data_IF_782208410534
#
_entry.id   IF_782208410534
#
_cell.length_a   1.000
_cell.length_b   1.000
_cell.length_c   1.000
_cell.angle_alpha   90.00
_cell.angle_beta   90.00
_cell.angle_gamma   90.00
#
_symmetry.space_group_name_H-M   'P 1'
#
loop_
_entity.id
_entity.type
_entity.pdbx_description
1 polymer ?
#
# COMPACT_ATOMS: atom_id res chain seq x y z
N UNK A 1 -7.07 10.34 12.32
CA UNK A 1 -7.75 8.91 12.39
C UNK A 1 -7.46 7.92 13.05
N UNK A 2 -6.25 7.65 13.09
CA UNK A 2 -5.39 6.47 13.49
C UNK A 2 -5.36 6.67 15.58
N UNK A 3 -5.11 7.56 15.31
CA UNK A 3 -4.65 8.24 16.67
C UNK A 3 -6.14 8.42 18.08
N UNK A 4 -6.91 9.01 16.90
CA UNK A 4 -8.86 9.10 17.19
C UNK A 4 -9.44 7.75 17.91
N UNK A 5 -8.78 6.72 17.12
CA UNK A 5 -9.40 5.08 17.06
C UNK A 5 -8.30 4.74 18.27
N UNK A 6 -7.43 4.75 18.78
CA UNK A 6 -6.54 5.01 19.98
C UNK A 6 -5.49 4.06 19.54
N UNK A 7 -5.29 3.86 17.97
CA UNK A 7 -4.16 3.43 17.45
C UNK A 7 -2.74 4.59 17.58
N UNK A 8 -1.94 4.20 17.74
CA UNK A 8 0.08 4.59 17.52
C UNK A 8 0.68 4.59 16.67
N UNK A 9 1.11 5.66 15.80
CA UNK A 9 1.92 5.56 15.30
C UNK A 9 3.62 5.49 15.79
N UNK A 10 4.20 4.64 16.22
CA UNK A 10 5.62 4.98 16.81
C UNK A 10 6.48 5.56 15.86
N UNK A 11 7.48 6.52 16.44
CA UNK A 11 8.62 6.94 15.58
C UNK A 11 9.34 5.41 14.89
N UNK A 12 9.91 5.87 13.77
CA UNK A 12 10.50 5.47 13.29
C UNK A 12 11.91 5.28 13.71
N UNK A 13 12.99 3.90 13.49
CA UNK A 13 14.18 3.95 14.19
C UNK A 13 15.55 4.34 13.65
N UNK A 14 16.60 4.69 13.85
CA UNK A 14 17.16 5.18 13.24
C UNK A 14 17.73 4.10 11.76
N UNK A 15 17.98 2.98 12.16
CA UNK A 15 18.10 1.73 11.46
C UNK A 15 17.25 1.95 10.14
N UNK A 16 15.79 2.05 10.33
CA UNK A 16 14.76 2.49 8.89
C UNK A 16 14.88 3.40 8.16
N UNK A 17 15.33 4.68 9.08
CA UNK A 17 15.67 5.83 8.18
C UNK A 17 16.72 6.28 7.55
N UNK A 18 17.77 4.99 7.87
CA UNK A 18 19.16 5.15 6.97
C UNK A 18 18.85 4.50 6.18
N UNK A 19 18.28 3.27 6.01
CA UNK A 19 18.17 2.28 4.97
C UNK A 19 17.44 3.23 3.87
N UNK A 20 16.40 3.39 4.19
CA UNK A 20 14.94 4.64 3.31
C UNK A 20 15.65 5.85 2.92
N UNK A 21 16.70 6.48 3.44
CA UNK A 21 17.95 7.52 3.47
C UNK A 21 18.53 7.16 1.93
N UNK A 22 18.67 5.84 1.72
CA UNK A 22 19.75 5.21 0.27
C UNK A 22 18.60 5.01 -0.50
N UNK A 23 16.88 5.26 -0.88
CA UNK A 23 16.45 4.76 -1.63
C UNK A 23 15.01 5.86 -1.72
N UNK A 24 14.96 7.57 -0.62
CA UNK A 24 14.06 7.93 -0.98
C UNK A 24 14.92 9.20 -1.18
N UNK A 25 14.15 10.21 -1.72
CA UNK A 25 15.15 12.08 -1.99
C UNK A 25 15.05 12.46 -0.81
N UNK A 26 16.16 13.32 -0.95
CA UNK A 26 16.74 14.00 0.67
C UNK A 26 15.53 14.66 1.40
N UNK A 27 14.22 14.88 0.81
CA UNK A 27 13.31 15.89 1.68
C UNK A 27 12.28 15.20 1.90
N UNK A 28 12.24 13.62 1.69
CA UNK A 28 11.35 13.09 2.95
C UNK A 28 11.05 12.87 3.77
N UNK A 29 10.19 12.82 4.52
CA UNK A 29 9.89 13.37 5.36
C UNK A 29 10.08 12.89 7.34
N UNK A 30 11.05 11.39 7.02
CA UNK A 30 11.55 10.64 8.09
C UNK A 30 11.05 10.49 9.32
N UNK A 31 9.65 9.97 8.69
CA UNK A 31 8.35 10.09 9.69
C UNK A 31 7.31 9.30 9.70
N UNK A 32 6.60 8.37 10.40
CA UNK A 32 5.71 7.78 10.69
C UNK A 32 4.11 8.64 10.11
N UNK A 33 3.31 8.80 9.27
CA UNK A 33 3.40 7.72 7.93
C UNK A 33 4.75 8.29 7.25
N UNK A 34 5.03 7.04 6.31
CA UNK A 34 6.08 7.57 5.17
C UNK A 34 5.51 8.00 4.10
N UNK A 35 6.21 9.04 3.86
CA UNK A 35 6.11 9.65 1.98
C UNK A 35 6.35 9.10 1.56
N UNK A 36 6.25 8.60 -0.01
CA UNK A 36 7.02 7.88 -0.90
C UNK A 36 7.22 8.99 -2.47
N UNK A 37 6.77 9.83 -1.81
CA UNK A 37 7.03 11.21 -2.48
C UNK A 37 6.22 10.89 -4.39
N UNK A 38 5.12 10.30 -4.51
CA UNK A 38 4.98 9.59 -5.54
C UNK A 38 5.72 8.61 -6.70
N UNK A 39 6.66 8.48 -6.31
CA UNK A 39 7.33 7.23 -7.03
C UNK A 39 6.66 6.03 -7.41
N UNK A 40 6.21 6.06 -8.48
CA UNK A 40 5.71 5.23 -9.06
C UNK A 40 6.24 3.69 -8.86
N UNK A 41 7.18 3.39 -8.24
CA UNK A 41 8.17 2.34 -8.12
C UNK A 41 7.73 1.56 -7.28
N UNK A 42 7.24 0.06 -7.83
CA UNK A 42 6.95 -0.63 -6.73
C UNK A 42 7.62 -1.48 -6.17
N UNK A 43 8.85 -1.34 -6.54
CA UNK A 43 10.03 -2.28 -6.10
C UNK A 43 10.44 -1.55 -4.93
N UNK A 44 10.28 -0.62 -5.00
CA UNK A 44 10.60 0.71 -4.02
C UNK A 44 9.23 0.85 -2.55
N UNK A 45 8.06 0.57 -3.19
CA UNK A 45 7.05 0.25 -2.46
C UNK A 45 7.25 -1.24 -1.66
N UNK A 46 7.38 -1.84 -2.38
CA UNK A 46 7.51 -3.51 -1.45
C UNK A 46 8.99 -3.44 -0.52
N UNK A 47 10.02 -3.17 -1.37
CA UNK A 47 10.98 -3.15 -0.17
C UNK A 47 10.28 -2.18 1.23
N UNK A 48 9.97 -0.80 1.51
CA UNK A 48 9.46 0.15 2.74
C UNK A 48 8.62 -1.57 3.10
N UNK A 49 7.47 -1.87 2.35
CA UNK A 49 6.47 -2.99 2.89
C UNK A 49 7.45 -3.98 4.08
N UNK A 50 8.10 -4.68 3.30
CA UNK A 50 9.15 -5.77 3.90
C UNK A 50 10.29 -5.76 5.13
N UNK A 51 10.30 -4.19 4.71
CA UNK A 51 11.18 -3.54 6.43
C UNK A 51 10.33 -3.31 7.40
N UNK A 52 9.64 -2.58 7.42
CA UNK A 52 8.50 -2.93 7.62
C UNK A 52 7.67 -3.63 8.49
N UNK A 53 7.21 -4.55 7.23
CA UNK A 53 6.68 -5.69 8.38
C UNK A 53 7.82 -6.40 9.44
N UNK A 54 8.87 -6.64 8.83
CA UNK A 54 10.26 -7.44 9.82
C UNK A 54 10.38 -6.41 11.12
N UNK A 55 9.80 -5.24 11.20
CA UNK A 55 9.99 -4.16 12.27
C UNK A 55 9.47 -4.45 13.86
N UNK A 56 10.06 -4.70 14.62
CA UNK A 56 9.69 -5.41 15.33
C UNK A 56 8.55 -3.91 16.59
N UNK A 57 8.98 -3.18 15.99
CA UNK A 57 8.09 -1.95 16.97
C UNK A 57 6.67 -1.49 16.74
N UNK A 58 6.31 -2.30 15.31
CA UNK A 58 4.80 -2.37 14.42
C UNK A 58 4.08 -3.39 14.90
N UNK A 59 2.87 -3.46 14.79
CA UNK A 59 1.59 -4.55 14.73
C UNK A 59 1.42 -4.83 13.62
N UNK A 60 0.58 -4.13 12.80
CA UNK A 60 0.10 -3.95 11.71
C UNK A 60 0.44 -2.28 10.57
N UNK A 61 0.38 -2.84 9.17
CA UNK A 61 0.82 -1.82 8.10
C UNK A 61 -0.63 -1.41 7.54
N UNK A 62 -0.67 -0.06 7.52
CA UNK A 62 -1.66 0.37 6.58
C UNK A 62 -1.16 1.14 5.31
N UNK A 63 -1.23 0.12 3.76
CA UNK A 63 -0.23 0.51 2.76
C UNK A 63 -1.00 1.48 1.66
N UNK A 64 -0.74 2.03 1.35
CA UNK A 64 -1.97 3.61 0.75
C UNK A 64 -1.01 3.87 -0.36
N UNK A 65 -2.16 3.59 -1.77
CA UNK A 65 -1.81 4.93 -3.03
C UNK A 65 -0.96 4.00 -4.01
N UNK A 66 -0.62 2.42 -4.31
CA UNK A 66 -0.05 1.88 -5.32
C UNK A 66 -0.83 1.15 -5.84
N UNK A 67 -2.03 0.51 -5.32
CA UNK A 67 -3.26 -0.44 -6.36
C UNK A 67 -4.02 0.33 -6.79
N UNK A 68 -5.31 0.37 -7.60
CA UNK A 68 -6.27 1.06 -8.18
C UNK A 68 -5.77 2.02 -8.96
N UNK A 69 -4.17 2.04 -9.25
CA UNK A 69 -3.91 3.44 -10.54
C UNK A 69 -4.13 3.33 -11.98
N UNK A 70 -4.60 1.97 -12.33
CA UNK A 70 -5.19 1.88 -13.73
C UNK A 70 -6.03 2.52 -14.27
N UNK A 71 -7.20 3.18 -13.73
CA UNK A 71 -7.70 4.50 -14.14
C UNK A 71 -7.05 5.48 -14.18
N UNK A 72 -6.31 5.86 -13.13
CA UNK A 72 -5.91 7.28 -13.74
C UNK A 72 -4.52 7.30 -14.64
N UNK A 73 -4.68 5.68 -14.58
CA UNK A 73 -3.01 5.93 -16.07
C UNK A 73 -4.42 6.02 -17.54
N UNK A 74 -5.76 5.38 -17.27
CA UNK A 74 -6.78 5.87 -18.21
C UNK A 74 -6.69 7.29 -18.89
N UNK A 75 -7.16 7.64 -17.41
CA UNK A 75 -8.06 9.32 -17.84
C UNK A 75 -6.24 9.58 -17.93
N UNK A 76 -5.33 9.38 -17.78
CA UNK A 76 -3.65 10.07 -18.35
C UNK A 76 -3.66 10.27 -19.76
N UNK A 77 -3.79 9.06 -19.84
CA UNK A 77 -3.72 8.83 -21.34
C UNK A 77 -4.55 10.02 -22.32
N UNK A 78 -5.72 9.52 -21.93
CA UNK A 78 -7.05 10.11 -22.33
C UNK A 78 -6.68 11.90 -22.39
N UNK A 79 -6.46 12.23 -21.47
CA UNK A 79 -6.09 13.72 -21.59
C UNK A 79 -4.67 13.95 -22.17
N UNK A 80 -3.49 13.42 -22.31
CA UNK A 80 -2.84 13.37 -23.20
C UNK A 80 -3.03 13.53 -24.82
N UNK A 81 -4.13 12.63 -25.51
CA UNK A 81 -4.23 12.64 -26.52
C UNK A 81 -5.58 13.88 -26.79
N UNK A 82 -5.75 14.02 -25.74
CA UNK A 82 -7.13 15.39 -26.03
C UNK A 82 -5.66 17.01 -26.32
N UNK A 83 -4.90 16.96 -25.61
CA UNK A 83 -3.50 17.90 -25.34
C UNK A 83 -3.13 17.94 -26.74
N UNK A 84 -2.25 16.61 -26.74
CA UNK A 84 -1.56 16.48 -28.32
C UNK A 84 -1.82 16.05 -29.75
N UNK A 85 -3.15 15.85 -29.72
CA UNK A 85 -4.24 15.18 -30.78
C UNK A 85 -3.33 14.22 -31.40
N UNK A 86 -2.70 13.45 -30.71
CA UNK A 86 -2.06 12.09 -31.11
C UNK A 86 -2.48 10.80 -30.34
N UNK A 87 -3.24 9.73 -30.88
CA UNK A 87 -3.73 9.14 -30.50
C UNK A 87 -2.62 7.72 -30.19
N UNK A 88 -3.16 7.51 -28.81
CA UNK A 88 -1.87 5.81 -28.74
C UNK A 88 -2.56 5.14 -29.36
N UNK A 89 -1.56 4.15 -29.95
CA UNK A 89 -2.22 2.94 -30.54
C UNK A 89 -3.36 1.67 -29.09
N UNK A 90 -4.42 1.43 -29.86
CA UNK A 90 -5.00 0.30 -29.01
C UNK A 90 -3.57 -0.34 -28.35
N UNK A 91 -3.02 -0.97 -28.84
CA UNK A 91 -1.82 -2.56 -28.72
C UNK A 91 -1.23 -1.53 -27.72
N UNK A 92 -0.43 0.02 -27.53
CA UNK A 92 0.54 0.27 -26.46
C UNK A 92 -0.12 0.50 -25.42
N UNK A 93 -1.78 0.92 -25.07
CA UNK A 93 -2.79 1.17 -24.51
C UNK A 93 -2.87 0.10 -23.73
N UNK A 94 -2.95 -0.95 -24.28
CA UNK A 94 -3.80 -2.81 -23.91
C UNK A 94 -2.42 -2.85 -23.18
N UNK A 95 -0.93 -2.48 -23.52
CA UNK A 95 -0.25 -2.95 -22.93
C UNK A 95 0.32 -2.34 -21.40
N UNK A 96 0.12 -1.16 -21.25
CA UNK A 96 0.33 -0.25 -20.13
C UNK A 96 -0.54 -0.56 -19.32
N UNK A 97 -1.65 -0.83 -19.28
CA UNK A 97 -2.55 -1.34 -18.55
C UNK A 97 -2.57 -2.73 -18.16
N UNK A 98 -1.99 -3.63 -18.76
CA UNK A 98 -1.69 -4.86 -18.54
C UNK A 98 -0.44 -4.89 -17.58
N UNK A 99 0.77 -4.06 -17.89
CA UNK A 99 2.04 -3.93 -17.24
C UNK A 99 1.55 -3.29 -15.77
N UNK A 100 0.62 -2.14 -15.70
CA UNK A 100 0.00 -1.76 -14.28
C UNK A 100 -0.80 -3.00 -13.46
N UNK A 101 -1.58 -3.59 -14.19
CA UNK A 101 -2.35 -4.67 -12.99
C UNK A 101 -0.74 -5.75 -12.61
N UNK A 102 -0.15 -6.09 -13.32
CA UNK A 102 0.75 -7.16 -13.16
C UNK A 102 1.65 -6.71 -11.93
N UNK A 103 2.15 -5.10 -12.00
CA UNK A 103 2.55 -4.54 -10.95
C UNK A 103 1.55 -4.49 -9.40
N UNK A 104 0.32 -4.36 -9.38
CA UNK A 104 -0.37 -4.14 -8.41
C UNK A 104 -0.74 -5.77 -7.77
N UNK A 105 -0.91 -6.53 -9.06
CA UNK A 105 -1.27 -8.07 -8.44
C UNK A 105 0.29 -8.35 -7.76
N UNK A 106 1.25 -8.14 -8.58
CA UNK A 106 2.46 -8.26 -7.41
C UNK A 106 2.62 -7.63 -6.10
N UNK A 107 2.55 -6.52 -6.12
CA UNK A 107 2.05 -6.17 -4.65
C UNK A 107 1.34 -6.81 -3.75
N UNK A 108 0.09 -7.46 -4.31
CA UNK A 108 -0.86 -8.15 -3.60
C UNK A 108 -0.27 -9.06 -3.19
N UNK A 109 0.40 -9.97 -4.18
CA UNK A 109 1.51 -11.25 -4.03
C UNK A 109 2.39 -10.81 -2.69
N UNK A 110 3.35 -10.13 -2.46
CA UNK A 110 4.06 -9.81 -1.90
C UNK A 110 3.37 -9.41 -0.68
N UNK A 111 2.54 -8.46 -0.42
CA UNK A 111 1.70 -8.48 0.61
C UNK A 111 1.15 -9.73 1.78
N UNK A 112 0.44 -10.72 0.82
CA UNK A 112 0.42 -12.04 1.24
C UNK A 112 1.36 -12.76 1.32
N UNK A 113 2.74 -12.55 0.80
CA UNK A 113 3.69 -13.35 1.58
C UNK A 113 4.10 -12.87 2.88
N UNK A 114 4.40 -11.71 2.93
CA UNK A 114 5.20 -10.55 4.24
C UNK A 114 3.78 -11.05 5.35
N UNK A 115 2.98 -10.85 5.35
CA UNK A 115 1.67 -11.54 6.18
C UNK A 115 2.52 -12.91 6.60
N UNK A 116 2.12 -13.79 5.47
CA UNK A 116 2.25 -15.15 6.26
C UNK A 116 3.85 -15.43 6.76
N UNK A 117 4.45 -14.84 6.63
CA UNK A 117 5.88 -14.60 7.45
C UNK A 117 5.98 -14.08 8.48
N UNK A 118 5.91 -13.01 8.67
CA UNK A 118 5.69 -11.81 10.06
C UNK A 118 4.50 -12.05 10.46
N UNK A 119 3.32 -12.49 10.48
CA UNK A 119 2.17 -12.58 11.09
C UNK A 119 1.28 -11.34 11.29
N UNK A 120 1.85 -10.15 10.84
CA UNK A 120 1.56 -8.69 11.05
C UNK A 120 0.37 -8.55 10.10
N UNK A 121 -0.65 -8.01 10.34
CA UNK A 121 -1.73 -7.60 9.02
C UNK A 121 -1.17 -6.44 8.29
N UNK A 122 -1.20 -6.54 7.08
CA UNK A 122 -1.42 -5.37 5.55
C UNK A 122 -2.03 -5.22 5.29
N UNK A 123 -2.83 -4.20 5.19
CA UNK A 123 -4.27 -3.69 5.03
C UNK A 123 -3.94 -2.91 3.72
N UNK A 124 -4.01 -2.71 2.52
CA UNK A 124 -3.82 -2.35 1.39
C UNK A 124 -4.68 -1.45 0.80
N UNK A 125 -4.94 0.07 1.02
CA UNK A 125 -5.69 0.91 -0.28
C UNK A 125 -5.93 1.18 -1.22
N UNK A 126 -6.86 0.73 -2.13
CA UNK A 126 -6.48 1.29 -3.32
C UNK A 126 -6.95 2.80 -3.55
N UNK A 127 -6.63 3.57 -4.96
CA UNK A 127 -6.78 4.26 -5.19
C UNK A 127 -8.43 4.46 -6.10
N UNK A 128 -8.68 3.46 -6.44
CA UNK A 128 -9.98 2.48 -7.12
C UNK A 128 -11.59 2.87 -5.94
N UNK A 129 -12.42 3.09 -6.60
CA UNK A 129 -14.08 3.10 -6.24
C UNK A 129 -14.72 1.97 -5.61
N UNK A 130 -13.81 0.47 -5.69
CA UNK A 130 -13.97 -0.53 -5.46
C UNK A 130 -14.81 -1.81 -4.66
N UNK A 131 -14.81 -1.16 -3.59
CA UNK A 131 -15.15 -1.10 -2.11
C UNK A 131 -13.94 -2.24 -1.74
N UNK A 132 -13.83 -3.38 -0.80
CA UNK A 132 -13.41 -4.39 -0.06
C UNK A 132 -13.37 -5.15 -1.51
N UNK A 133 -11.98 -5.45 -1.84
CA UNK A 133 -11.11 -6.55 -2.68
C UNK A 133 -10.14 -7.41 -1.93
N UNK A 134 -10.40 -8.89 -2.29
CA UNK A 134 -9.44 -9.62 -1.88
C UNK A 134 -9.11 -10.45 -3.17
N UNK A 135 -7.63 -10.33 -2.92
CA UNK A 135 -6.95 -11.73 -3.59
C UNK A 135 -6.24 -12.63 -3.29
N UNK A 136 -6.49 -13.85 -3.37
CA UNK A 136 -6.16 -15.46 -3.38
C UNK A 136 -4.93 -15.29 -4.13
N UNK A 137 -3.61 -15.86 -3.33
CA UNK A 137 -2.43 -15.98 -3.68
C UNK A 137 -1.60 -16.80 -3.06
N UNK A 138 -0.81 -17.53 -3.69
CA UNK A 138 -0.33 -18.97 -2.82
C UNK A 138 0.26 -18.87 -1.52
N UNK A 139 0.58 -17.25 -1.02
CA UNK A 139 1.00 -17.16 0.48
C UNK A 139 -0.33 -16.98 1.28
N UNK A 140 -1.72 -16.65 0.46
CA UNK A 140 -2.93 -16.76 1.58
C UNK A 140 -3.54 -15.47 0.55
N UNK A 141 -4.33 -14.70 1.78
CA UNK A 141 -5.32 -13.99 1.70
C UNK A 141 -4.41 -12.05 1.94
N UNK A 142 -4.76 -11.41 0.52
CA UNK A 142 -4.22 -10.24 0.59
C UNK A 142 -5.49 -9.39 0.60
N UNK A 143 -6.13 -8.56 1.44
CA UNK A 143 -7.03 -7.50 1.32
C UNK A 143 -6.87 -6.41 0.80
N UNK A 144 -7.81 -5.59 0.14
CA UNK A 144 -7.48 -4.28 -0.34
C UNK A 144 -8.80 -3.66 -0.32
N UNK A 145 -8.89 -2.12 0.05
CA UNK A 145 -10.42 -1.57 0.94
C UNK A 145 -10.18 -0.55 -0.57
N UNK A 146 -11.23 0.38 -0.35
CA UNK A 146 -11.24 2.09 -0.65
C UNK A 146 -10.76 3.17 0.01
N UNK A 147 -10.89 3.09 1.25
CA UNK A 147 -10.61 4.51 2.22
C UNK A 147 -9.83 4.49 3.19
N UNK A 148 -8.95 4.88 3.78
CA UNK A 148 -8.12 4.37 4.86
C UNK A 148 -9.39 4.65 5.96
N UNK A 149 -10.07 5.43 6.21
CA UNK A 149 -10.87 5.24 7.27
C UNK A 149 -11.59 3.71 7.50
N UNK A 150 -11.45 3.08 6.69
CA UNK A 150 -12.12 1.62 6.54
C UNK A 150 -11.01 1.05 6.97
N UNK A 151 -9.70 0.90 6.66
CA UNK A 151 -8.47 0.38 7.04
C UNK A 151 -8.17 1.14 8.61
N UNK A 152 -8.15 1.60 9.06
CA UNK A 152 -8.15 2.21 10.69
C UNK A 152 -9.26 1.76 11.43
N UNK A 153 -9.91 1.55 11.00
CA UNK A 153 -11.82 1.13 11.41
C UNK A 153 -11.40 -0.44 11.50
N UNK A 154 -10.74 -0.97 10.89
CA UNK A 154 -10.72 -2.89 10.99
C UNK A 154 -9.50 -2.58 11.86
N UNK A 155 -8.38 -2.30 12.07
CA UNK A 155 -7.47 -2.48 12.88
C UNK A 155 -7.29 -2.08 14.32
N UNK A 156 -8.55 -1.00 14.18
CA UNK A 156 -8.91 -0.95 16.06
C UNK A 156 -9.84 -1.50 16.35
N UNK A 157 -10.72 -2.40 15.48
CA UNK A 157 -11.64 -3.88 15.53
C UNK A 157 -10.82 -4.67 16.02
N UNK A 158 -9.58 -5.04 15.83
CA UNK A 158 -8.42 -6.10 15.68
C UNK A 158 -8.14 -5.58 17.30
N UNK A 159 -7.45 -5.07 17.28
CA UNK A 159 -7.06 -4.32 18.81
C UNK A 159 -8.17 -4.79 19.63
N UNK A 160 -9.29 -3.61 19.67
CA UNK A 160 -10.62 -4.08 20.59
C UNK A 160 -10.69 -5.58 20.98
N UNK A 161 -10.55 -6.21 19.76
CA UNK A 161 -10.98 -7.63 20.22
C UNK A 161 -10.08 -8.09 20.97
N UNK A 162 -8.52 -7.95 20.36
CA UNK A 162 -7.49 -8.58 21.51
C UNK A 162 -7.53 -8.60 22.43
N UNK A 163 -7.83 -6.58 23.03
CA UNK A 163 -8.15 -6.73 24.19
C UNK A 163 -9.11 -7.54 25.21
N UNK A 164 -10.27 -7.67 24.30
CA UNK A 164 -11.20 -8.14 25.30
C UNK A 164 -10.92 -9.58 24.92
N UNK A 165 -10.19 -10.63 24.10
CA UNK A 165 -10.17 -11.61 24.35
C UNK A 165 -9.23 -11.59 25.93
N UNK A 166 -8.10 -11.18 25.76
CA UNK A 166 -7.16 -11.29 27.03
C UNK A 166 -7.60 -10.49 28.75
N UNK A 167 -9.40 -10.30 28.81
CA UNK A 167 -9.46 -9.56 29.87
C UNK A 167 -10.66 -10.65 30.47
N UNK A 168 -10.68 -12.16 28.95
CA UNK A 168 -11.78 -12.91 29.40
C UNK A 168 -11.34 -14.25 30.26
#
# INVERSE_FOLDING_TARGET
>A
ECEDAGLVLPDLSDDIIKDLDTHLPEFWNRSNPIDIVGEGDYDLYIHILEVLARWDEIDSIIALGIVGRSSYLEDFIECQEKIDGKLFSRELKLSLLKDQLKSERRVMTEVARMQSQTKKPIVVVSLSEGGLSIVDTEYGRALSLSTPEEAVSIIAHMVNYRAYLDRA
#
